data_IF_132857374808
#
_entry.id   IF_132857374808
#
_cell.length_a   1.000
_cell.length_b   1.000
_cell.length_c   1.000
_cell.angle_alpha   90.00
_cell.angle_beta   90.00
_cell.angle_gamma   90.00
#
_symmetry.space_group_name_H-M   'P 1'
#
loop_
_entity.id
_entity.type
_entity.pdbx_description
1 polymer ?
#
# COMPACT_ATOMS: atom_id res chain seq x y z
N UNK A 1 -2.41 12.22 -18.41
CA UNK A 1 -2.00 10.85 -18.61
C UNK A 1 -0.19 11.17 -18.05
N UNK A 2 0.24 10.26 -17.02
CA UNK A 2 1.11 10.15 -16.78
C UNK A 2 2.08 9.15 -17.72
N UNK A 3 3.03 9.11 -18.04
CA UNK A 3 4.32 8.40 -18.67
C UNK A 3 5.74 8.23 -17.95
N UNK A 4 6.25 7.23 -17.94
CA UNK A 4 7.40 6.71 -18.09
C UNK A 4 8.67 6.81 -18.85
N UNK A 5 9.82 7.03 -19.19
CA UNK A 5 10.63 7.26 -19.93
C UNK A 5 11.64 6.08 -18.99
N UNK A 6 11.92 5.25 -20.18
CA UNK A 6 13.11 4.01 -19.90
C UNK A 6 14.02 4.26 -21.22
N UNK A 7 14.85 5.01 -21.19
CA UNK A 7 16.12 5.39 -22.35
C UNK A 7 15.19 5.93 -23.52
N UNK A 8 15.05 5.84 -24.49
CA UNK A 8 14.48 6.57 -25.17
C UNK A 8 12.55 6.03 -25.60
N UNK A 9 12.48 5.07 -24.84
CA UNK A 9 11.00 4.41 -25.50
C UNK A 9 9.97 5.24 -23.50
N UNK A 10 8.94 5.39 -24.32
CA UNK A 10 8.12 6.41 -23.90
C UNK A 10 6.89 5.32 -23.43
N UNK A 11 6.82 4.75 -22.19
CA UNK A 11 5.92 3.71 -21.94
C UNK A 11 4.71 4.30 -21.18
N UNK A 12 3.54 4.45 -21.99
CA UNK A 12 2.33 4.75 -21.30
C UNK A 12 1.69 3.85 -20.00
N UNK A 13 1.92 4.97 -18.57
CA UNK A 13 1.65 4.63 -16.95
C UNK A 13 -0.26 4.17 -17.03
N UNK A 14 -0.24 3.00 -17.52
CA UNK A 14 -1.57 2.41 -17.12
C UNK A 14 -1.76 2.31 -15.59
N UNK A 15 -2.75 3.23 -14.86
CA UNK A 15 -3.20 2.60 -13.93
C UNK A 15 -3.55 1.19 -13.89
N UNK A 16 -2.82 0.25 -12.78
CA UNK A 16 -3.43 -1.12 -12.59
C UNK A 16 -4.17 -1.05 -11.99
N UNK A 17 -5.36 -0.86 -12.20
CA UNK A 17 -6.54 -0.96 -11.37
C UNK A 17 -6.99 -2.74 -10.77
N UNK A 18 -5.92 -2.86 -9.77
CA UNK A 18 -6.53 -4.16 -9.03
C UNK A 18 -8.27 -4.15 -8.72
N UNK A 19 -8.62 -4.93 -9.14
CA UNK A 19 -10.31 -4.77 -9.50
C UNK A 19 -10.72 -4.85 -7.70
N UNK A 20 -10.19 -5.63 -6.77
CA UNK A 20 -10.26 -5.44 -5.62
C UNK A 20 -9.17 -4.51 -4.55
N UNK A 21 -9.33 -3.63 -5.17
CA UNK A 21 -8.24 -2.58 -4.25
C UNK A 21 -9.35 -1.47 -3.77
N UNK A 22 -9.51 -1.91 -2.26
CA UNK A 22 -10.14 -0.84 -1.48
C UNK A 22 -9.87 0.66 -1.63
N UNK A 23 -10.87 1.44 -1.98
CA UNK A 23 -10.75 3.20 -1.56
C UNK A 23 -10.59 3.42 -0.21
N UNK A 24 -9.64 3.84 -0.05
CA UNK A 24 -9.83 4.54 1.12
C UNK A 24 -9.58 6.21 1.27
N UNK A 25 -9.83 7.17 2.32
CA UNK A 25 -9.95 8.63 1.87
C UNK A 25 -8.87 9.04 2.63
N UNK A 26 -7.61 9.27 2.15
CA UNK A 26 -6.41 9.81 3.08
C UNK A 26 -6.85 11.47 4.57
N UNK A 27 -7.67 11.56 4.25
CA UNK A 27 -8.39 12.78 5.06
C UNK A 27 -9.01 12.34 6.20
N UNK A 28 -9.83 11.29 6.14
CA UNK A 28 -10.85 10.72 7.27
C UNK A 28 -10.50 9.24 8.21
N UNK A 29 -9.42 8.58 6.45
CA UNK A 29 -9.17 7.21 6.85
C UNK A 29 -10.59 6.38 6.88
N UNK A 30 -11.92 6.70 6.43
CA UNK A 30 -12.91 5.94 5.76
C UNK A 30 -12.95 5.12 4.56
N UNK A 31 -13.50 3.88 4.43
CA UNK A 31 -13.68 3.45 3.27
C UNK A 31 -14.61 4.00 2.56
N UNK A 32 -14.63 3.80 1.03
CA UNK A 32 -15.96 4.00 -0.26
C UNK A 32 -15.81 5.64 -0.67
N UNK A 33 -14.47 6.43 -0.64
CA UNK A 33 -15.04 7.50 -1.26
C UNK A 33 -13.40 8.00 -1.42
N UNK A 34 -12.89 8.90 -2.36
CA UNK A 34 -11.52 9.53 -2.20
C UNK A 34 -11.51 10.59 -1.66
N UNK A 35 -10.27 11.34 -1.44
CA UNK A 35 -10.27 12.46 -0.91
C UNK A 35 -11.13 13.55 -1.38
N UNK A 36 -11.31 14.03 -2.83
CA UNK A 36 -11.66 14.85 -3.36
C UNK A 36 -13.48 14.91 -3.24
N UNK A 37 -14.17 13.70 -2.40
CA UNK A 37 -15.62 13.56 -2.24
C UNK A 37 -15.30 13.80 -0.76
N UNK A 38 -15.05 13.79 -0.03
CA UNK A 38 -14.71 13.79 1.76
C UNK A 38 -15.59 14.79 2.03
N UNK A 39 -16.74 14.91 2.55
CA UNK A 39 -17.03 15.93 3.59
C UNK A 39 -16.55 15.98 4.81
N UNK A 40 -15.45 15.26 5.55
CA UNK A 40 -14.98 15.98 7.16
C UNK A 40 -14.38 16.92 6.85
N UNK A 41 -14.78 17.85 7.84
CA UNK A 41 -13.90 19.11 8.24
C UNK A 41 -12.47 19.19 8.54
N UNK A 42 -12.46 18.13 9.14
CA UNK A 42 -10.86 18.10 9.63
C UNK A 42 -10.33 17.16 8.77
N UNK A 43 -8.47 16.89 8.79
CA UNK A 43 -8.08 15.98 8.48
C UNK A 43 -7.81 14.74 9.55
N UNK A 44 -7.39 13.27 9.71
CA UNK A 44 -7.43 13.36 10.77
C UNK A 44 -5.80 12.13 10.80
N UNK A 45 -5.53 11.95 11.73
CA UNK A 45 -4.11 10.79 12.01
C UNK A 45 -4.21 9.74 11.62
N UNK A 46 -3.42 9.17 10.95
CA UNK A 46 -3.12 8.02 10.41
C UNK A 46 -3.43 6.64 11.40
N UNK A 47 -2.77 6.88 12.50
CA UNK A 47 -2.52 6.23 13.60
C UNK A 47 -4.07 6.53 14.66
N UNK A 48 -3.84 7.39 15.47
CA UNK A 48 -4.86 7.96 16.69
C UNK A 48 -5.92 8.20 16.30
N UNK A 49 -5.81 8.60 15.07
CA UNK A 49 -7.67 9.47 14.22
C UNK A 49 -7.77 10.39 15.20
N UNK A 50 -7.26 11.06 15.57
CA UNK A 50 -7.06 12.34 16.06
C UNK A 50 -7.23 13.38 15.20
N UNK A 51 -8.14 14.42 15.35
CA UNK A 51 -8.28 15.35 14.14
C UNK A 51 -7.02 16.10 14.09
N UNK A 52 -6.73 16.54 12.80
CA UNK A 52 -5.68 17.86 12.66
C UNK A 52 -5.54 18.90 11.79
N UNK A 53 -5.99 19.73 12.95
CA UNK A 53 -6.12 21.42 12.56
C UNK A 53 -5.00 21.96 11.14
N UNK A 54 -5.70 22.26 10.50
CA UNK A 54 -4.82 22.98 9.16
C UNK A 54 -3.77 23.61 9.30
N UNK A 55 -3.57 24.20 10.60
CA UNK A 55 -2.31 24.80 11.06
C UNK A 55 -1.44 24.61 12.40
N UNK A 56 -1.92 23.28 12.60
CA UNK A 56 -1.42 22.52 14.04
C UNK A 56 -0.73 21.58 13.93
N UNK A 57 0.74 21.29 14.28
CA UNK A 57 1.67 20.45 14.20
C UNK A 57 1.13 19.54 15.18
N UNK A 58 0.49 18.18 14.53
CA UNK A 58 -0.21 16.85 15.78
C UNK A 58 0.47 16.33 16.30
N UNK A 59 0.48 15.98 17.35
CA UNK A 59 1.77 15.31 18.51
C UNK A 59 0.56 13.76 18.42
N UNK A 60 1.38 12.76 18.11
CA UNK A 60 0.96 11.81 17.68
C UNK A 60 0.73 10.90 19.09
N UNK A 61 -0.76 10.16 19.17
CA UNK A 61 -0.61 9.44 20.55
C UNK A 61 -0.25 7.79 20.42
N UNK A 62 0.73 7.55 19.06
CA UNK A 62 0.71 6.18 18.72
C UNK A 62 0.01 5.04 19.03
N UNK A 63 -1.11 5.16 19.62
CA UNK A 63 -2.28 4.30 19.64
C UNK A 63 -3.08 4.23 18.90
N UNK A 64 -3.19 2.92 18.15
CA UNK A 64 -3.75 2.62 16.82
C UNK A 64 -5.25 2.66 17.09
N UNK A 65 -5.91 3.32 16.22
CA UNK A 65 -7.55 3.26 16.40
C UNK A 65 -7.74 2.77 14.87
N UNK A 66 -9.00 2.24 14.50
CA UNK A 66 -9.28 1.88 13.42
C UNK A 66 -10.53 2.96 13.02
N UNK A 67 -10.84 3.44 11.72
CA UNK A 67 -12.04 4.40 11.35
C UNK A 67 -12.81 3.85 10.93
N UNK A 68 -13.33 2.63 11.27
CA UNK A 68 -14.49 1.80 10.89
C UNK A 68 -14.89 1.00 11.96
N UNK A 69 -14.54 0.74 12.84
CA UNK A 69 -14.65 0.07 14.04
C UNK A 69 -14.54 0.91 15.30
N UNK A 70 -13.39 1.68 15.46
CA UNK A 70 -12.87 2.07 16.16
C UNK A 70 -12.09 0.90 17.44
N UNK A 71 -11.77 0.39 16.97
CA UNK A 71 -10.75 -0.67 18.21
C UNK A 71 -9.55 -0.79 17.71
N UNK A 72 -8.85 -1.49 18.42
CA UNK A 72 -7.26 -1.07 18.81
C UNK A 72 -6.44 -1.54 17.45
N UNK A 73 -6.53 -1.53 16.13
CA UNK A 73 -5.93 -1.81 15.18
C UNK A 73 -5.98 -0.43 14.02
N UNK A 74 -5.03 -0.76 13.23
CA UNK A 74 -4.67 0.14 11.71
C UNK A 74 -6.16 -0.09 11.09
N UNK A 75 -6.85 1.09 10.26
CA UNK A 75 -7.32 1.04 9.67
C UNK A 75 -7.94 -0.03 8.22
N UNK A 76 -6.43 -0.15 8.15
CA UNK A 76 -6.29 -0.92 6.67
C UNK A 76 -5.88 -2.56 6.98
N UNK A 77 -6.22 -2.82 8.36
CA UNK A 77 -5.81 -4.34 9.63
C UNK A 77 -6.73 -5.42 8.53
N UNK A 78 -6.45 -6.11 8.18
CA UNK A 78 -7.03 -7.33 7.84
C UNK A 78 -8.14 -8.22 8.97
N UNK A 79 -7.23 -8.02 10.07
CA UNK A 79 -8.05 -7.99 11.38
C UNK A 79 -9.62 -7.27 11.55
N UNK A 80 -9.87 -6.14 11.03
CA UNK A 80 -11.00 -5.46 11.57
C UNK A 80 -12.10 -6.14 9.94
N UNK A 81 -13.17 -6.34 11.11
CA UNK A 81 -14.62 -7.07 10.41
C UNK A 81 -15.20 -6.44 9.30
N UNK A 82 -15.40 -4.88 9.03
CA UNK A 82 -15.82 -3.99 8.63
C UNK A 82 -15.40 -4.69 7.18
N UNK A 83 -14.07 -4.16 7.43
CA UNK A 83 -13.00 -4.08 6.26
C UNK A 83 -13.24 -5.68 5.21
N UNK A 84 -13.35 -6.53 5.99
CA UNK A 84 -13.38 -7.75 5.79
C UNK A 84 -14.82 -8.28 5.12
N UNK A 85 -15.81 -7.75 5.58
CA UNK A 85 -17.38 -7.98 4.81
C UNK A 85 -17.15 -7.04 3.42
N UNK A 86 -16.46 -5.51 3.72
CA UNK A 86 -16.40 -4.52 2.34
C UNK A 86 -15.84 -5.43 1.51
N UNK A 87 -14.52 -5.95 1.92
CA UNK A 87 -13.80 -6.83 1.02
C UNK A 87 -14.30 -8.05 0.18
N UNK A 88 -15.85 -8.79 0.93
CA UNK A 88 -16.02 -9.88 0.50
C UNK A 88 -17.07 -9.23 -0.97
N UNK A 89 -17.67 -8.12 -0.05
CA UNK A 89 -19.04 -7.39 -1.01
C UNK A 89 -18.55 -7.11 -2.73
N UNK A 90 -16.62 -6.25 -2.33
CA UNK A 90 -16.34 -5.68 -3.72
C UNK A 90 -16.21 -7.18 -4.27
N UNK A 91 -15.67 -8.55 -3.86
CA UNK A 91 -15.17 -9.02 -4.71
C UNK A 91 -16.79 -9.94 -5.52
N UNK A 92 -17.71 -9.84 -4.54
CA UNK A 92 -18.78 -10.77 -5.18
C UNK A 92 -19.65 -9.84 -6.28
N UNK A 93 -19.15 -8.57 -6.10
CA UNK A 93 -19.57 -7.51 -7.40
C UNK A 93 -18.99 -7.65 -8.41
N UNK A 94 -17.37 -7.70 -7.97
CA UNK A 94 -16.47 -7.95 -9.35
C UNK A 94 -16.97 -9.30 -10.09
N UNK A 95 -16.94 -9.90 -9.14
CA UNK A 95 -17.30 -11.23 -9.96
C UNK A 95 -18.56 -11.74 -10.87
N UNK A 96 -19.49 -10.57 -10.43
CA UNK A 96 -21.22 -10.59 -11.07
C UNK A 96 -21.04 -9.73 -12.15
N UNK A 97 -19.84 -8.62 -12.12
CA UNK A 97 -19.29 -7.80 -13.33
C UNK A 97 -18.77 -8.33 -14.23
N UNK A 98 -18.06 -9.63 -13.90
CA UNK A 98 -16.95 -10.39 -14.83
C UNK A 98 -18.11 -11.25 -15.81
N UNK A 99 -19.15 -11.95 -14.70
CA UNK A 99 -19.96 -12.72 -15.80
C UNK A 99 -21.20 -12.02 -16.53
N UNK A 100 -21.26 -11.15 -16.29
CA UNK A 100 -22.21 -10.19 -17.07
C UNK A 100 -21.62 -9.61 -18.00
N UNK A 101 -19.71 -9.81 -18.23
CA UNK A 101 -19.38 -9.44 -19.56
C UNK A 101 -19.07 -7.59 -19.28
N UNK A 102 -19.66 -7.26 -18.43
CA UNK A 102 -19.67 -5.41 -18.05
C UNK A 102 -17.86 -5.14 -17.89
N UNK A 103 -17.75 -6.31 -16.97
CA UNK A 103 -15.43 -5.85 -17.00
C UNK A 103 -15.37 -7.09 -17.67
N UNK A 104 -14.35 -6.74 -18.80
CA UNK A 104 -13.64 -7.69 -19.17
C UNK A 104 -11.69 -7.84 -18.46
N UNK A 105 -11.93 -8.94 -18.07
CA UNK A 105 -10.10 -9.15 -17.36
C UNK A 105 -9.61 -8.91 -18.66
N UNK A 106 -8.13 -8.55 -18.27
CA UNK A 106 -7.39 -8.39 -19.93
C UNK A 106 -6.58 -9.30 -19.55
N UNK A 107 -6.67 -10.18 -20.77
CA UNK A 107 -5.85 -11.41 -20.62
C UNK A 107 -4.48 -10.96 -20.80
N UNK A 108 -3.41 -11.18 -19.98
CA UNK A 108 -1.61 -11.11 -20.25
C UNK A 108 -1.57 -11.80 -21.43
N UNK A 109 -0.60 -11.39 -22.04
CA UNK A 109 0.25 -11.17 -22.63
C UNK A 109 0.42 -13.01 -22.86
N UNK A 110 -0.04 -13.34 -23.76
CA UNK A 110 0.90 -15.24 -24.05
C UNK A 110 2.05 -15.72 -23.63
N UNK A 111 2.90 -13.94 -24.26
CA UNK A 111 4.43 -14.45 -24.22
C UNK A 111 4.58 -13.26 -23.14
N UNK A 112 5.45 -13.46 -22.52
CA UNK A 112 6.43 -12.36 -22.03
C UNK A 112 7.46 -12.33 -23.14
N UNK A 113 8.01 -10.90 -23.24
CA UNK A 113 8.56 -10.35 -24.45
C UNK A 113 10.24 -11.36 -24.08
N UNK A 114 10.92 -12.30 -24.60
CA UNK A 114 11.99 -12.86 -24.81
C UNK A 114 13.37 -11.52 -24.28
N UNK A 115 13.84 -11.89 -23.04
CA UNK A 115 14.92 -11.01 -23.07
C UNK A 115 16.08 -11.32 -23.46
N UNK A 116 16.96 -10.67 -24.33
CA UNK A 116 18.22 -11.04 -24.63
C UNK A 116 19.25 -10.16 -23.80
N UNK A 117 20.14 -11.26 -23.31
CA UNK A 117 21.21 -10.56 -22.42
C UNK A 117 21.96 -9.52 -22.87
N UNK A 118 21.82 -8.66 -24.71
CA UNK A 118 22.67 -7.51 -24.82
C UNK A 118 21.27 -6.56 -24.68
N UNK A 119 19.94 -6.49 -23.94
CA UNK A 119 19.10 -5.57 -23.38
C UNK A 119 19.75 -5.22 -22.24
N UNK A 120 20.70 -5.46 -21.59
CA UNK A 120 21.06 -4.89 -20.63
C UNK A 120 22.73 -4.06 -20.59
N UNK A 121 22.94 -3.71 -20.29
CA UNK A 121 23.99 -2.85 -20.73
C UNK A 121 24.91 -3.51 -19.94
N UNK A 122 26.06 -4.25 -20.19
CA UNK A 122 27.26 -4.94 -19.29
C UNK A 122 27.91 -4.05 -18.43
N UNK A 123 27.86 -4.41 -17.13
CA UNK A 123 28.86 -3.29 -15.90
C UNK A 123 30.14 -3.63 -16.18
N UNK A 124 30.61 -2.72 -17.56
CA UNK A 124 32.03 -3.05 -17.59
C UNK A 124 32.53 -1.68 -16.74
N UNK A 125 32.80 -1.89 -15.65
CA UNK A 125 33.27 -0.96 -15.08
C UNK A 125 33.11 -1.79 -13.08
N UNK A 126 34.62 -1.82 -12.67
CA UNK A 126 34.49 -2.44 -11.44
C UNK A 126 33.27 -1.52 -10.90
N UNK A 127 32.26 -1.68 -10.06
CA UNK A 127 31.56 -1.22 -9.42
C UNK A 127 32.13 -2.07 -7.59
N UNK A 128 32.53 -1.05 -7.58
CA UNK A 128 33.09 -1.35 -5.96
C UNK A 128 32.05 -1.24 -5.00
N UNK A 129 32.10 -2.65 -4.87
CA UNK A 129 30.76 -2.92 -3.66
C UNK A 129 31.55 -2.22 -2.44
N UNK A 130 30.45 -0.56 -2.46
CA UNK A 130 30.11 0.02 -1.64
C UNK A 130 29.43 -0.85 -0.61
N UNK A 131 29.64 -1.70 0.19
CA UNK A 131 29.00 -2.43 0.78
C UNK A 131 28.76 -1.38 1.83
N UNK A 132 27.29 -1.08 2.18
CA UNK A 132 27.07 -0.30 3.17
C UNK A 132 27.37 -0.94 4.28
N UNK A 133 28.06 -0.57 5.57
CA UNK A 133 28.14 -1.47 6.30
C UNK A 133 26.91 -0.76 7.16
N UNK A 134 26.02 -1.08 6.78
CA UNK A 134 24.60 -0.99 8.11
C UNK A 134 25.32 -1.49 9.72
N UNK A 135 25.54 -0.42 9.93
CA UNK A 135 26.33 -0.58 11.18
C UNK A 135 25.42 -1.12 12.37
N UNK A 136 25.71 -2.88 12.75
CA UNK A 136 24.79 -3.13 14.20
C UNK A 136 24.98 -2.33 15.54
N UNK A 137 23.91 -0.93 15.42
CA UNK A 137 23.98 -0.28 16.57
C UNK A 137 22.32 -0.62 16.84
N UNK A 138 22.41 -1.81 18.21
CA UNK A 138 21.58 -2.20 18.79
C UNK A 138 20.32 -3.09 18.53
N UNK A 139 21.00 -4.34 18.38
CA UNK A 139 20.24 -5.36 18.73
C UNK A 139 20.60 -5.73 20.33
N UNK A 140 19.27 -5.38 20.97
CA UNK A 140 19.36 -5.44 22.61
C UNK A 140 19.48 -7.32 22.80
N UNK A 141 20.23 -7.47 23.51
CA UNK A 141 20.68 -8.61 24.18
C UNK A 141 19.71 -8.85 25.21
N UNK A 142 18.59 -9.85 24.33
CA UNK A 142 17.85 -10.46 25.67
C UNK A 142 18.77 -11.35 26.00
N UNK A 143 19.18 -11.12 27.62
CA UNK A 143 19.89 -12.10 28.68
C UNK A 143 18.60 -13.25 28.59
N UNK A 144 18.54 -14.35 28.66
CA UNK A 144 17.83 -15.22 29.20
C UNK A 144 18.25 -15.85 30.33
N UNK A 145 18.01 -15.87 31.16
CA UNK A 145 18.40 -16.44 32.81
C UNK A 145 17.20 -17.59 33.01
N UNK A 146 18.00 -18.31 32.26
CA UNK A 146 17.59 -19.84 32.81
C UNK A 146 18.57 -20.20 33.88
N UNK A 147 17.36 -19.70 35.30
CA UNK A 147 18.18 -20.86 36.58
C UNK A 147 17.24 -22.19 36.62
N UNK A 148 18.38 -22.95 36.47
CA UNK A 148 17.94 -24.72 37.10
C UNK A 148 17.80 -24.77 38.69
N UNK A 149 15.95 -25.12 38.94
CA UNK A 149 16.18 -25.72 39.89
C UNK A 149 15.31 -27.23 39.40
#
# INVERSE_FOLDING_TARGET
MARISIGNIMLPITSFLQGNRITYCTRCWCIGHLRDKCQASSARCRICLQEIAENQTHICSYQPRCAQCDGNHHSLSSQCQPIRTYKAHLKEEVDKALSSGILRRLEPPKQTPEFNSEDFPAITGQAQRIIPVWGNKHIPQQQSTFESA
#
